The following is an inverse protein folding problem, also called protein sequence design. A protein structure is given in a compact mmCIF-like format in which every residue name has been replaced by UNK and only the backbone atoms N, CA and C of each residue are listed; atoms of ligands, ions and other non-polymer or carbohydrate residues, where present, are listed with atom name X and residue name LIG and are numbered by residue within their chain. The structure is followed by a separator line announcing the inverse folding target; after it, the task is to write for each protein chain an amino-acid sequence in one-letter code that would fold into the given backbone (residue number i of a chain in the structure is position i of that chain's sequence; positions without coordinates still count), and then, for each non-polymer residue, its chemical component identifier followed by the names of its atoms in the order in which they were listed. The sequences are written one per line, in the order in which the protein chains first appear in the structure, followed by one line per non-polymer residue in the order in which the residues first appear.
data_IF_062612956094
#
_entry.id   IF_062612956094
#
_cell.length_a   1.000
_cell.length_b   1.000
_cell.length_c   1.000
_cell.angle_alpha   90.00
_cell.angle_beta   90.00
_cell.angle_gamma   90.00
#
_symmetry.space_group_name_H-M   'P 1'
#
loop_
_entity.id
_entity.type
_entity.pdbx_description
1 polymer ?
#
# COMPACT_ATOMS: atom_id res chain seq x y z
N UNK A 1 8.65 -15.55 -3.74
CA UNK A 1 9.12 -15.27 -2.43
C UNK A 1 8.22 -14.87 -1.92
N UNK A 2 7.83 -13.31 -2.48
CA UNK A 2 7.26 -12.04 -2.18
C UNK A 2 5.57 -12.58 -1.35
N UNK A 3 5.10 -12.93 -2.98
CA UNK A 3 3.40 -13.85 -2.36
C UNK A 3 3.36 -14.92 -1.27
N UNK A 4 3.99 -15.67 -0.59
CA UNK A 4 3.80 -16.11 0.02
C UNK A 4 4.18 -15.92 1.49
N UNK A 5 5.59 -14.68 1.63
CA UNK A 5 5.59 -13.69 2.61
C UNK A 5 4.39 -12.91 2.76
N UNK A 6 3.76 -12.24 2.17
CA UNK A 6 2.70 -11.62 2.25
C UNK A 6 1.42 -12.26 2.90
N UNK A 7 1.13 -13.38 1.85
CA UNK A 7 0.04 -14.81 2.61
C UNK A 7 0.63 -14.62 4.22
N UNK A 8 1.59 -14.88 4.62
CA UNK A 8 2.52 -15.33 6.29
C UNK A 8 1.76 -14.29 6.61
N UNK A 9 1.98 -13.13 6.29
CA UNK A 9 1.80 -11.38 7.41
C UNK A 9 0.44 -11.63 7.28
N UNK A 10 -0.24 -11.52 5.83
CA UNK A 10 -2.22 -11.64 6.42
C UNK A 10 -2.60 -12.53 7.26
N UNK A 11 -1.70 -13.66 7.49
CA UNK A 11 -2.64 -14.85 8.43
C UNK A 11 -1.93 -14.31 9.86
N UNK A 12 -1.29 -13.29 10.05
CA UNK A 12 -0.85 -13.22 11.16
C UNK A 12 -1.42 -11.85 11.89
N UNK A 13 -2.41 -12.30 13.09
CA UNK A 13 -3.39 -11.33 13.63
C UNK A 13 -2.68 -10.30 14.36
N UNK A 14 -1.66 -10.58 14.24
CA UNK A 14 -0.70 -8.95 15.05
C UNK A 14 -0.39 -8.52 13.97
N UNK A 15 -0.44 -8.79 13.21
CA UNK A 15 -0.45 -7.94 11.79
C UNK A 15 -1.45 -6.86 11.24
N UNK A 16 -1.47 -5.67 11.46
CA UNK A 16 -2.28 -4.85 10.89
C UNK A 16 -2.10 -4.13 9.26
N UNK A 17 -0.93 -3.99 9.38
CA UNK A 17 -0.12 -3.13 7.71
C UNK A 17 0.89 -4.06 7.55
N UNK A 18 1.07 -3.83 6.13
CA UNK A 18 2.38 -4.18 5.53
C UNK A 18 3.03 -3.15 4.76
N UNK A 19 4.00 -2.66 5.30
CA UNK A 19 4.34 -1.53 3.81
C UNK A 19 6.00 -2.50 3.40
N UNK A 20 5.72 -2.34 1.91
CA UNK A 20 7.31 -2.93 1.32
C UNK A 20 7.46 -1.66 0.08
N UNK A 21 9.13 -1.51 0.08
CA UNK A 21 9.55 -0.57 -0.29
C UNK A 21 10.66 -1.08 -1.71
N UNK A 22 10.13 -1.10 -2.55
CA UNK A 22 11.34 -1.76 -4.15
C UNK A 22 10.17 -2.76 -4.78
N UNK A 23 10.36 -3.12 -6.08
CA UNK A 23 10.46 -3.85 -7.05
C UNK A 23 8.73 -3.62 -7.66
N UNK A 24 8.52 -2.22 -7.27
CA UNK A 24 7.64 -1.26 -8.50
C UNK A 24 7.97 -1.09 -9.23
N UNK A 25 9.10 -0.71 -10.05
CA UNK A 25 9.67 -0.26 -11.53
C UNK A 25 9.19 -0.82 -12.59
N UNK A 26 9.97 -1.01 -13.91
CA UNK A 26 9.56 -1.49 -15.28
C UNK A 26 9.87 -2.28 -15.40
N UNK A 27 11.26 -2.76 -14.99
CA UNK A 27 12.42 -3.51 -15.43
C UNK A 27 11.65 -5.03 -15.22
N UNK A 28 12.44 -6.03 -15.72
CA UNK A 28 11.71 -7.66 -15.56
C UNK A 28 12.19 -7.91 -13.94
N UNK A 29 12.50 -7.43 -13.07
CA UNK A 29 12.90 -7.71 -11.55
C UNK A 29 11.88 -7.57 -11.11
N UNK A 30 11.28 -5.84 -11.36
CA UNK A 30 9.86 -5.57 -10.79
C UNK A 30 8.61 -6.34 -10.76
N UNK A 31 8.40 -7.34 -10.13
CA UNK A 31 7.71 -7.67 -9.81
C UNK A 31 6.54 -7.58 -8.64
N UNK A 32 6.85 -6.78 -7.41
CA UNK A 32 6.29 -6.23 -6.20
C UNK A 32 4.47 -5.82 -7.01
N UNK A 33 4.34 -5.05 -7.62
CA UNK A 33 2.74 -4.79 -7.70
C UNK A 33 2.16 -6.14 -8.45
N UNK A 34 2.52 -6.78 -9.44
CA UNK A 34 2.49 -8.41 -9.36
C UNK A 34 1.59 -9.05 -8.31
N UNK A 35 2.49 -9.22 -7.48
CA UNK A 35 2.41 -9.80 -5.88
C UNK A 35 1.52 -9.48 -4.90
N UNK A 36 1.54 -8.20 -4.93
CA UNK A 36 0.63 -7.29 -4.25
C UNK A 36 -1.20 -7.69 -4.58
N UNK A 37 -0.79 -7.23 -6.20
CA UNK A 37 -2.64 -8.09 -7.26
C UNK A 37 -2.71 -9.38 -6.91
N UNK A 38 -1.99 -9.96 -6.35
CA UNK A 38 -2.11 -11.36 -6.38
C UNK A 38 -2.83 -11.96 -4.86
N UNK A 39 -2.49 -11.36 -4.22
CA UNK A 39 -3.03 -11.28 -2.78
C UNK A 39 -3.90 -10.68 -1.80
N UNK A 40 -4.16 -9.34 -2.74
CA UNK A 40 -5.55 -8.74 -1.78
C UNK A 40 -6.56 -8.66 -2.10
N UNK A 41 -7.46 -8.41 -1.95
CA UNK A 41 -8.76 -9.05 -1.97
C UNK A 41 -9.43 -7.55 -2.33
N UNK A 42 -9.74 -6.73 -2.09
CA UNK A 42 -10.03 -5.19 -2.36
C UNK A 42 -8.77 -3.85 -2.62
N UNK A 43 -8.72 -3.79 -3.71
CA UNK A 43 -7.53 -2.52 -4.57
C UNK A 43 -8.35 -1.28 -3.79
N UNK A 44 -6.74 -0.50 -3.32
CA UNK A 44 -6.58 0.80 -3.12
C UNK A 44 -6.21 1.54 -4.05
N UNK A 45 -7.29 1.43 -5.15
CA UNK A 45 -6.53 2.41 -6.52
C UNK A 45 -6.19 4.11 -6.13
N UNK A 46 -6.75 4.31 -4.86
CA UNK A 46 -6.46 5.88 -4.54
C UNK A 46 -5.46 6.13 -4.42
N UNK A 47 -4.68 5.24 -3.16
CA UNK A 47 -3.55 5.29 -3.45
C UNK A 47 -2.01 5.26 -3.95
N UNK A 48 -2.15 4.90 -5.11
CA UNK A 48 -1.31 4.88 -6.61
C UNK A 48 -1.72 6.09 -6.87
N UNK A 49 -3.11 6.06 -7.45
CA UNK A 49 -3.24 7.49 -8.34
C UNK A 49 -2.77 9.03 -7.16
N UNK A 50 -2.95 8.86 -5.65
CA UNK A 50 -2.78 9.82 -4.87
C UNK A 50 -1.15 10.15 -5.24
N UNK A 51 -0.20 9.02 -5.01
CA UNK A 51 1.19 9.24 -4.99
C UNK A 51 1.91 9.77 -5.79
N UNK A 52 0.47 8.90 -7.14
CA UNK A 52 1.81 9.85 -8.38
C UNK A 52 1.42 11.19 -8.88
N UNK A 53 -0.16 11.52 -8.13
CA UNK A 53 0.08 12.90 -7.88
C UNK A 53 1.22 13.86 -7.36
N UNK A 54 1.44 13.61 -5.97
CA UNK A 54 2.17 13.77 -5.07
C UNK A 54 3.78 14.05 -5.91
N UNK A 55 3.89 12.93 -6.20
CA UNK A 55 5.48 12.52 -7.33
C UNK A 55 5.56 13.12 -7.94
N UNK A 56 4.36 13.42 -8.87
CA UNK A 56 4.62 14.47 -10.19
C UNK A 56 4.96 16.10 -9.81
N UNK A 57 4.52 16.63 -8.85
CA UNK A 57 5.11 17.64 -8.10
C UNK A 57 6.54 17.80 -8.17
N UNK A 58 6.86 16.60 -7.75
CA UNK A 58 8.16 16.70 -7.16
C UNK A 58 9.54 16.28 -8.85
N UNK A 59 9.09 15.48 -9.03
CA UNK A 59 10.15 14.69 -10.36
C UNK A 59 9.17 14.71 -11.58
N UNK A 60 7.89 15.48 -11.32
CA UNK A 60 7.62 15.72 -13.32
C UNK A 60 7.28 14.07 -13.56
N UNK A 61 7.31 13.81 -14.94
CA UNK A 61 6.83 12.66 -15.86
C UNK A 61 6.97 11.55 -15.12
N UNK A 62 8.67 11.83 -14.53
CA UNK A 62 9.41 10.41 -13.72
C UNK A 62 8.50 9.52 -13.09
N UNK A 63 7.69 10.07 -12.47
CA UNK A 63 6.83 9.24 -12.09
C UNK A 63 5.72 8.14 -12.12
N UNK A 64 6.05 8.16 -13.96
CA UNK A 64 5.38 7.14 -14.47
C UNK A 64 6.07 5.89 -14.65
N UNK A 65 7.39 5.80 -14.28
CA UNK A 65 7.99 4.89 -14.18
C UNK A 65 7.99 4.14 -13.17
N UNK A 66 7.37 4.42 -12.00
CA UNK A 66 6.70 3.86 -10.86
C UNK A 66 5.31 3.30 -10.86
N UNK A 67 5.24 2.06 -10.13
CA UNK A 67 3.84 1.77 -9.77
C UNK A 67 3.35 0.86 -8.78
N UNK A 68 3.08 2.38 -8.09
CA UNK A 68 3.14 1.98 -6.51
C UNK A 68 1.35 1.30 -6.18
N UNK A 69 1.34 0.80 -5.33
CA UNK A 69 -0.19 0.15 -5.14
C UNK A 69 -0.37 -0.10 -3.96
N UNK A 70 -1.77 -0.43 -3.69
CA UNK A 70 -2.19 -0.74 -1.98
C UNK A 70 -3.37 -1.55 -2.07
N UNK A 71 -3.47 -2.16 -1.41
CA UNK A 71 -4.76 -3.52 -0.64
C UNK A 71 -5.21 -3.40 0.74
N UNK A 72 -6.25 -4.70 0.63
CA UNK A 72 -6.68 -5.09 1.43
C UNK A 72 -6.90 -6.58 1.27
N UNK A 73 -6.27 -7.30 2.40
CA UNK A 73 -6.11 -8.85 2.20
C UNK A 73 -6.46 -9.68 3.90
N UNK A 74 -7.03 -10.09 4.06
CA UNK A 74 -7.77 -10.52 4.79
C UNK A 74 -7.71 -9.84 6.83
N UNK A 75 -8.03 -8.41 6.37
CA UNK A 75 -8.15 -7.24 7.21
C UNK A 75 -6.94 -6.87 7.49
N UNK A 76 -6.04 -7.57 6.78
CA UNK A 76 -4.51 -6.29 7.11
C UNK A 76 -4.63 -5.53 5.50
N UNK A 77 -4.06 -4.22 6.15
CA UNK A 77 -3.51 -3.45 4.88
C UNK A 77 -2.47 -3.50 4.40
N UNK A 78 -2.18 -3.40 2.74
CA UNK A 78 -1.13 -3.61 2.00
C UNK A 78 -0.22 -2.57 0.95
N UNK A 79 0.92 -1.82 1.64
CA UNK A 79 1.44 -1.08 0.94
C UNK A 79 2.49 -1.45 -0.13
N UNK A 80 2.57 -1.23 -1.43
CA UNK A 80 4.05 -1.31 -2.12
C UNK A 80 4.42 0.12 -2.43
N UNK A 81 5.58 0.27 -2.07
CA UNK A 81 6.18 1.63 -1.63
C UNK A 81 7.38 1.40 -3.19
N UNK A 82 7.87 2.64 -3.41
CA UNK A 82 9.17 2.96 -4.84
C UNK A 82 10.66 2.57 -3.88
N UNK A 83 11.62 1.82 -4.43
CA UNK A 83 12.88 1.87 -4.10
C UNK A 83 13.45 3.02 -3.28
N UNK A 84 12.92 3.91 -4.33
CA UNK A 84 13.96 5.06 -3.47
C UNK A 84 13.48 5.69 -2.31
N UNK A 85 14.74 5.82 -1.62
CA UNK A 85 13.91 7.08 0.11
C UNK A 85 13.46 7.77 0.02
N UNK A 86 13.38 8.69 -1.07
CA UNK A 86 12.83 9.59 -1.23
C UNK A 86 11.18 9.45 -1.70
N UNK A 87 10.94 8.46 -2.40
CA UNK A 87 9.48 8.36 -2.72
C UNK A 87 8.60 7.48 -1.63
N UNK A 88 10.10 6.96 -0.62
CA UNK A 88 9.11 6.23 0.54
C UNK A 88 9.00 7.30 1.93
N UNK A 89 9.62 8.84 1.69
CA UNK A 89 9.10 9.75 2.71
C UNK A 89 8.06 10.60 2.44
N UNK A 90 7.97 10.68 0.71
CA UNK A 90 6.52 10.88 0.02
C UNK A 90 5.22 10.53 -0.21
N UNK A 91 5.33 8.79 0.26
CA UNK A 91 4.23 8.22 0.27
C UNK A 91 3.97 8.42 2.18
N UNK A 92 5.22 8.35 2.63
CA UNK A 92 4.92 8.27 4.27
C UNK A 92 4.34 9.76 4.55
N UNK A 93 4.70 10.88 4.21
CA UNK A 93 4.84 12.00 4.66
C UNK A 93 3.58 12.42 4.22
N UNK A 94 3.51 12.21 2.97
CA UNK A 94 2.19 13.17 2.44
C UNK A 94 0.46 11.81 2.43
N UNK A 95 0.95 10.97 2.90
CA UNK A 95 -0.39 9.91 2.78
C UNK A 95 -0.51 9.05 4.30
N UNK A 96 0.86 8.00 4.27
CA UNK A 96 0.67 7.33 5.30
C UNK A 96 0.02 7.51 6.68
N UNK A 97 0.96 8.49 7.09
CA UNK A 97 1.17 9.10 8.39
C UNK A 97 -0.32 10.45 8.81
N UNK A 98 -0.95 10.12 8.01
CA UNK A 98 -1.95 10.69 8.05
C UNK A 98 -3.15 9.55 7.92
N UNK A 99 -3.01 8.55 7.14
CA UNK A 99 -4.13 7.70 6.86
C UNK A 99 -4.01 6.44 8.44
N UNK A 100 -2.86 6.20 8.89
CA UNK A 100 -2.55 5.76 10.08
C UNK A 100 -2.39 6.05 11.44
N UNK A 101 -3.18 7.42 11.33
CA UNK A 101 -3.48 8.19 12.54
C UNK A 101 -4.76 8.18 12.98
N UNK A 102 -4.95 7.70 13.81
CA UNK A 102 -6.77 7.55 14.18
C UNK A 102 -7.10 8.85 14.26
N UNK A 103 -6.19 9.94 14.64
CA UNK A 103 -6.59 11.47 14.79
C UNK A 103 -6.82 12.26 13.73
N UNK A 104 -6.58 11.53 12.36
CA UNK A 104 -6.80 12.85 11.26
C UNK A 104 -8.77 11.94 10.88
N UNK A 105 -8.76 13.57 10.89
CA UNK A 105 -10.32 13.54 9.97
C UNK A 105 -10.29 14.28 8.25
N UNK A 106 -11.60 13.63 7.98
CA UNK A 106 -12.86 13.43 8.42
C UNK A 106 -12.75 11.82 8.39
N UNK A 107 -11.75 10.94 8.02
CA UNK A 107 -11.31 9.17 8.01
C UNK A 107 -10.18 9.20 7.91
N UNK A 108 -9.78 7.57 8.55
CA UNK A 108 -8.38 7.34 8.50
C UNK A 108 -8.93 5.70 8.44
N UNK A 109 -7.76 5.20 7.89
CA UNK A 109 -7.75 4.08 8.12
C UNK A 109 -7.93 2.63 9.62
N UNK A 110 -7.35 3.47 10.50
CA UNK A 110 -7.48 2.58 12.08
C UNK A 110 -8.99 2.94 12.64
N UNK A 111 -9.77 3.90 11.87
CA UNK A 111 -11.13 3.67 12.22
C UNK A 111 -11.40 2.91 11.54
N UNK A 112 -11.49 1.87 10.49
CA UNK A 112 -11.96 1.08 9.43
C UNK A 112 -11.23 -0.12 9.94
N UNK A 113 -10.59 -0.37 10.68
CA UNK A 113 -9.17 -1.70 11.02
C UNK A 113 -10.65 -2.61 11.13
N UNK A 114 -11.77 -2.57 12.36
CA UNK A 114 -12.17 -3.32 13.10
C UNK A 114 -13.43 -4.21 12.54
N UNK A 115 -13.94 -2.80 10.66
CA UNK A 115 -14.90 -3.56 9.99
C UNK A 115 -14.16 -4.26 8.32
N UNK A 116 -13.16 -4.75 8.37
CA UNK A 116 -12.63 -5.10 7.27
C UNK A 116 -12.96 -6.20 7.00
N UNK A 117 -13.37 -7.14 8.30
CA UNK A 117 -13.57 -8.41 7.85
C UNK A 117 -15.15 -8.56 8.35
N UNK A 118 -15.96 -7.40 8.18
CA UNK A 118 -17.41 -7.32 7.89
C UNK A 118 -18.30 -9.10 7.81
N UNK A 119 -17.41 -8.80 6.32
CA UNK A 119 -18.10 -9.66 5.20
C UNK A 119 -18.05 -10.98 5.71
N UNK A 120 -17.12 -11.44 6.49
CA UNK A 120 -16.96 -13.26 7.44
C UNK A 120 -18.08 -13.57 7.67
N UNK A 121 -18.35 -12.66 8.73
CA UNK A 121 -19.04 -13.04 9.67
C UNK A 121 -20.97 -13.29 9.93
N UNK A 122 -20.95 -13.89 8.25
CA UNK A 122 -22.20 -14.16 8.11
C UNK A 122 -22.59 -15.18 7.83
#
# INVERSE_FOLDING_TARGET
EIVAQLRAWVADPEIDVVISTGGTGVTGRDVTPEAFHSVYEKEIAGFGELFRWLSYEKVGTSTIQSRATAGVAGGTYLFALPGSPSACRDAWDGILVHQLDNRFRPCNFVELMPRLQEHLKG
#
